data_IF_443268809298
#
_entry.id   IF_443268809298
#
_cell.length_a   1.000
_cell.length_b   1.000
_cell.length_c   1.000
_cell.angle_alpha   90.00
_cell.angle_beta   90.00
_cell.angle_gamma   90.00
#
_symmetry.space_group_name_H-M   'P 1'
#
loop_
_entity.id
_entity.type
_entity.pdbx_description
1 polymer ?
#
# COMPACT_ATOMS: atom_id res chain seq x y z
N UNK A 1 5.84 12.43 -60.43
CA UNK A 1 6.49 11.49 -59.15
C UNK A 1 5.81 12.11 -58.24
N UNK A 2 6.11 11.53 -57.44
CA UNK A 2 6.02 12.30 -55.65
C UNK A 2 7.46 12.14 -55.41
N UNK A 3 8.43 12.74 -55.03
CA UNK A 3 9.61 12.40 -54.76
C UNK A 3 10.39 11.37 -53.48
N UNK A 4 11.03 10.84 -53.34
CA UNK A 4 10.81 9.54 -52.53
C UNK A 4 11.09 9.70 -51.00
N UNK A 5 11.39 10.64 -50.52
CA UNK A 5 11.07 11.38 -49.53
C UNK A 5 9.86 11.88 -49.02
N UNK A 6 9.00 12.65 -49.64
CA UNK A 6 7.64 12.36 -49.61
C UNK A 6 7.16 11.59 -49.33
N UNK A 7 7.29 10.07 -50.54
CA UNK A 7 6.79 8.97 -49.86
C UNK A 7 7.13 8.19 -48.62
N UNK A 8 8.55 8.53 -48.43
CA UNK A 8 9.12 8.12 -47.13
C UNK A 8 8.70 8.93 -45.65
N UNK A 9 8.05 9.91 -45.80
CA UNK A 9 7.13 10.96 -45.00
C UNK A 9 5.91 11.03 -45.00
N UNK A 10 5.48 9.85 -46.30
CA UNK A 10 3.61 9.56 -46.01
C UNK A 10 3.39 8.29 -45.09
N UNK A 11 4.58 7.37 -45.55
CA UNK A 11 4.94 5.87 -44.64
C UNK A 11 5.08 6.13 -43.12
N UNK A 12 5.58 7.04 -43.14
CA UNK A 12 6.32 7.69 -41.36
C UNK A 12 4.71 8.04 -40.76
N UNK A 13 4.09 9.15 -41.34
CA UNK A 13 2.87 9.64 -40.98
C UNK A 13 1.89 8.43 -40.68
N UNK A 14 1.65 7.64 -41.89
CA UNK A 14 0.59 6.26 -41.87
C UNK A 14 1.09 5.72 -40.34
N UNK A 15 2.38 5.34 -39.83
CA UNK A 15 2.63 4.35 -39.11
C UNK A 15 2.43 4.84 -37.82
N UNK A 16 2.41 6.51 -37.69
CA UNK A 16 2.42 7.08 -36.34
C UNK A 16 0.95 7.13 -35.85
N UNK A 17 0.41 7.57 -36.97
CA UNK A 17 -1.40 7.17 -36.98
C UNK A 17 -1.69 6.20 -36.26
N UNK A 18 -1.03 5.06 -37.12
CA UNK A 18 -1.84 3.34 -36.14
C UNK A 18 -1.46 2.92 -35.38
N UNK A 19 0.11 3.57 -34.67
CA UNK A 19 0.44 3.84 -33.60
C UNK A 19 -0.49 4.11 -32.06
N UNK A 20 -0.62 5.37 -32.42
CA UNK A 20 -1.26 6.62 -31.87
C UNK A 20 -3.17 5.83 -31.85
N UNK A 21 -3.32 5.69 -32.74
CA UNK A 21 -4.81 4.58 -32.80
C UNK A 21 -5.18 3.60 -31.93
N UNK A 22 -3.80 2.57 -32.30
CA UNK A 22 -3.80 1.49 -31.32
C UNK A 22 -3.31 1.67 -30.15
N UNK A 23 -2.41 2.76 -29.62
CA UNK A 23 -2.47 3.26 -28.11
C UNK A 23 -3.68 3.68 -27.63
N UNK A 24 -4.59 4.36 -28.07
CA UNK A 24 -5.97 5.05 -27.86
C UNK A 24 -6.79 3.78 -27.78
N UNK A 25 -6.83 2.76 -28.33
CA UNK A 25 -7.71 1.99 -28.46
C UNK A 25 -7.55 0.79 -26.96
N UNK A 26 -6.39 0.51 -26.75
CA UNK A 26 -5.34 -0.43 -25.53
C UNK A 26 -6.01 0.98 -24.35
N UNK A 27 -5.87 2.13 -24.66
CA UNK A 27 -6.37 2.60 -23.51
C UNK A 27 -7.82 2.70 -23.18
N UNK A 28 -8.35 2.87 -24.32
CA UNK A 28 -9.74 2.85 -23.96
C UNK A 28 -10.63 1.46 -23.42
N UNK A 29 -9.71 0.69 -24.19
CA UNK A 29 -10.51 -0.80 -23.70
C UNK A 29 -10.01 -1.25 -22.09
N UNK A 30 -8.73 -0.58 -21.36
CA UNK A 30 -8.02 -0.81 -19.89
C UNK A 30 -9.38 0.33 -19.49
N UNK A 31 -9.52 1.62 -19.46
CA UNK A 31 -10.16 2.04 -19.04
C UNK A 31 -12.03 2.05 -18.85
N UNK A 32 -12.63 1.60 -19.96
CA UNK A 32 -13.94 1.15 -20.44
C UNK A 32 -14.06 -0.54 -19.73
N UNK A 33 -13.33 -1.27 -19.45
CA UNK A 33 -13.21 -2.62 -18.95
C UNK A 33 -14.40 -2.38 -17.66
N UNK A 34 -15.66 -3.47 -17.77
CA UNK A 34 -16.42 -3.13 -16.64
C UNK A 34 -15.53 -3.99 -15.18
N UNK A 35 -15.34 -3.08 -14.34
CA UNK A 35 -15.23 -3.60 -13.23
C UNK A 35 -16.04 -3.72 -12.09
N UNK A 36 -16.11 -4.09 -10.63
CA UNK A 36 -17.03 -4.05 -9.47
C UNK A 36 -16.49 -2.68 -9.22
N UNK A 37 -17.66 -1.81 -8.85
CA UNK A 37 -17.47 -0.46 -8.15
C UNK A 37 -17.60 -0.69 -6.55
N UNK A 38 -17.93 -1.93 -5.99
CA UNK A 38 -17.71 -1.85 -4.63
C UNK A 38 -16.34 -1.91 -3.87
N UNK A 39 -16.16 -1.34 -2.82
CA UNK A 39 -15.51 -0.63 -1.67
C UNK A 39 -15.80 -1.46 -0.61
N UNK A 40 -14.90 -1.84 0.25
CA UNK A 40 -14.82 -2.82 1.50
C UNK A 40 -13.69 -2.49 2.49
N UNK A 41 -14.39 -1.25 3.45
CA UNK A 41 -13.56 -1.28 4.27
C UNK A 41 -13.62 -1.62 5.59
N UNK A 42 -12.76 -1.56 6.69
CA UNK A 42 -12.75 -1.78 7.92
C UNK A 42 -12.66 -0.84 9.00
N UNK A 43 -13.76 -0.88 9.75
CA UNK A 43 -14.36 0.14 10.35
C UNK A 43 -14.09 -0.38 11.76
N UNK A 44 -13.49 0.69 12.65
CA UNK A 44 -14.90 0.36 13.87
C UNK A 44 -13.88 -1.03 14.82
N UNK A 45 -13.25 -1.33 14.55
CA UNK A 45 -12.51 -3.02 15.07
C UNK A 45 -10.82 -2.17 16.18
N UNK A 46 -11.85 -3.19 17.36
CA UNK A 46 -11.37 -3.26 18.87
C UNK A 46 -10.44 -4.70 19.45
N UNK A 47 -9.53 -4.47 20.57
CA UNK A 47 -9.27 -5.94 21.00
C UNK A 47 -9.45 -5.81 22.41
N UNK A 48 -10.62 -6.74 22.87
CA UNK A 48 -10.58 -7.27 24.27
C UNK A 48 -10.05 -8.28 25.12
N UNK A 49 -9.73 -8.07 26.33
CA UNK A 49 -9.48 -9.22 26.47
C UNK A 49 -10.73 -9.67 27.83
N UNK A 50 -11.20 -11.06 28.03
CA UNK A 50 -12.14 -11.44 28.69
C UNK A 50 -11.92 -12.94 29.14
N UNK A 51 -11.64 -13.15 30.66
CA UNK A 51 -11.61 -14.99 30.95
C UNK A 51 -10.42 -15.35 30.32
N UNK A 52 -9.69 -14.78 30.02
CA UNK A 52 -8.23 -15.35 29.37
C UNK A 52 -8.18 -15.57 27.88
N UNK A 53 -9.34 -15.39 27.28
CA UNK A 53 -9.56 -15.33 25.74
C UNK A 53 -9.42 -13.74 25.26
N UNK A 54 -8.93 -13.75 24.03
CA UNK A 54 -8.71 -12.62 23.20
C UNK A 54 -10.32 -12.24 22.42
N UNK A 55 -10.71 -11.48 22.00
CA UNK A 55 -11.74 -10.96 21.66
C UNK A 55 -11.59 -9.54 20.80
N UNK A 56 -11.64 -9.64 19.54
CA UNK A 56 -11.41 -8.76 18.24
C UNK A 56 -12.90 -8.97 17.65
N UNK A 57 -12.81 -7.33 17.67
CA UNK A 57 -14.38 -7.08 17.02
C UNK A 57 -14.57 -5.88 16.03
N UNK A 58 -15.11 -5.87 14.86
CA UNK A 58 -15.41 -4.79 14.25
C UNK A 58 -15.84 -5.23 12.99
N UNK A 59 -16.15 -3.86 12.35
CA UNK A 59 -17.22 -3.86 10.80
C UNK A 59 -16.56 -3.31 9.96
N UNK A 60 -16.86 -4.74 8.65
CA UNK A 60 -16.80 -4.36 7.54
C UNK A 60 -17.79 -3.37 6.76
N UNK A 61 -18.04 -2.79 6.15
CA UNK A 61 -18.37 -1.75 5.73
C UNK A 61 -18.17 -1.72 3.74
N UNK A 62 -19.18 -2.18 3.24
CA UNK A 62 -19.29 -2.36 2.23
C UNK A 62 -20.20 -1.20 1.29
N UNK A 63 -19.31 -0.23 0.23
CA UNK A 63 -20.37 0.63 -0.20
C UNK A 63 -20.13 0.51 -1.88
N UNK A 64 -20.86 0.69 -2.27
CA UNK A 64 -21.65 1.09 -3.98
C UNK A 64 -21.58 2.63 -4.28
N UNK A 65 -20.02 3.43 -4.82
CA UNK A 65 -20.22 4.65 -5.21
C UNK A 65 -20.76 4.53 -6.45
N UNK A 66 -20.99 3.43 -7.12
CA UNK A 66 -21.43 3.86 -8.57
C UNK A 66 -23.10 4.24 -8.26
N UNK A 67 -23.88 4.92 -8.99
CA UNK A 67 -24.93 5.44 -8.89
C UNK A 67 -26.26 4.89 -9.71
N UNK A 68 -25.87 4.22 -10.42
CA UNK A 68 -26.56 2.88 -11.55
C UNK A 68 -26.53 1.23 -11.36
N UNK A 69 -25.30 1.10 -10.90
CA UNK A 69 -24.86 -0.45 -10.91
C UNK A 69 -24.96 -1.12 -9.35
N UNK A 70 -25.89 -2.04 -9.68
CA UNK A 70 -26.22 -2.53 -8.35
C UNK A 70 -25.25 -4.05 -8.80
N UNK A 71 -24.87 -4.53 -7.14
CA UNK A 71 -23.93 -5.51 -7.11
C UNK A 71 -24.39 -6.43 -5.97
N UNK A 72 -24.18 -7.51 -6.66
CA UNK A 72 -24.55 -8.70 -5.32
C UNK A 72 -23.41 -9.21 -5.04
N UNK A 73 -23.30 -9.40 -3.23
CA UNK A 73 -22.16 -9.81 -2.35
C UNK A 73 -22.32 -10.90 -2.00
N UNK A 74 -22.99 -12.26 -3.70
CA UNK A 74 -23.22 -13.30 -2.89
C UNK A 74 -22.64 -14.06 -1.77
N UNK A 75 -21.32 -14.05 -1.57
CA UNK A 75 -20.87 -14.84 -0.66
C UNK A 75 -19.53 -13.76 0.33
N UNK A 76 -19.42 -13.91 1.33
CA UNK A 76 -18.29 -13.08 2.30
C UNK A 76 -17.92 -14.05 3.24
N UNK A 77 -16.74 -14.40 3.40
CA UNK A 77 -15.74 -15.18 4.63
C UNK A 77 -14.70 -14.38 4.95
N UNK A 78 -14.36 -14.37 6.30
CA UNK A 78 -13.66 -13.77 6.99
C UNK A 78 -12.38 -14.84 7.10
N UNK A 79 -10.98 -15.23 7.02
CA UNK A 79 -9.76 -15.69 7.46
C UNK A 79 -8.89 -15.20 8.34
N UNK A 80 -9.31 -15.29 9.43
CA UNK A 80 -7.95 -14.83 10.37
C UNK A 80 -6.40 -15.59 10.55
N UNK A 81 -5.59 -14.88 10.08
CA UNK A 81 -4.13 -15.72 10.39
C UNK A 81 -3.88 -14.82 11.19
N UNK A 82 -2.75 -15.27 12.13
CA UNK A 82 -1.94 -14.97 13.68
C UNK A 82 -0.66 -14.90 13.13
N UNK A 83 0.20 -13.38 13.83
CA UNK A 83 1.75 -13.46 13.60
C UNK A 83 1.82 -13.34 15.02
N UNK A 84 3.28 -13.52 15.16
CA UNK A 84 3.49 -13.67 16.79
C UNK A 84 5.32 -14.00 16.53
N UNK A 85 5.61 -13.94 18.03
CA UNK A 85 7.07 -14.27 18.09
C UNK A 85 7.54 -15.67 18.19
N UNK A 86 6.47 -16.66 18.44
CA UNK A 86 6.83 -17.84 18.76
C UNK A 86 5.50 -18.78 18.05
N UNK A 87 5.70 -20.13 18.22
CA UNK A 87 4.55 -21.14 17.73
C UNK A 87 3.13 -20.75 18.25
N UNK A 88 1.97 -20.74 17.31
CA UNK A 88 0.86 -20.39 17.59
C UNK A 88 0.11 -21.41 17.03
N UNK A 89 0.33 -22.81 17.15
CA UNK A 89 -0.21 -23.88 16.44
C UNK A 89 -1.59 -23.79 17.37
N UNK A 90 -1.30 -24.35 18.76
CA UNK A 90 -2.44 -24.63 20.05
C UNK A 90 -3.20 -23.90 20.09
N UNK A 91 -3.23 -22.30 19.57
CA UNK A 91 -4.29 -20.98 19.52
C UNK A 91 -5.37 -21.88 18.77
N UNK A 92 -6.83 -21.76 19.85
CA UNK A 92 -7.78 -22.02 19.09
C UNK A 92 -8.14 -20.67 18.52
N UNK A 93 -9.26 -20.56 17.14
CA UNK A 93 -9.85 -19.60 16.61
C UNK A 93 -10.70 -20.09 16.15
N UNK A 94 -11.82 -18.73 16.52
CA UNK A 94 -13.15 -19.09 16.14
C UNK A 94 -13.61 -17.72 15.75
N UNK A 95 -13.96 -17.51 14.31
CA UNK A 95 -14.51 -16.36 13.86
C UNK A 95 -16.54 -16.44 13.51
N UNK A 96 -16.93 -15.07 13.53
CA UNK A 96 -18.79 -15.12 13.42
C UNK A 96 -18.65 -13.78 12.25
N UNK A 97 -19.80 -13.77 11.57
CA UNK A 97 -20.00 -12.95 10.90
C UNK A 97 -21.45 -12.78 10.91
N UNK A 98 -21.73 -11.22 11.02
CA UNK A 98 -23.37 -11.03 11.44
C UNK A 98 -23.50 -9.94 10.33
N UNK A 99 -24.65 -10.20 9.53
CA UNK A 99 -24.71 -9.54 8.21
C UNK A 99 -25.49 -8.11 8.79
N UNK A 100 -25.34 -7.00 8.94
CA UNK A 100 -25.76 -5.83 8.81
C UNK A 100 -26.55 -4.82 8.06
N UNK A 101 -27.48 -5.52 7.00
CA UNK A 101 -28.11 -5.27 5.71
C UNK A 101 -29.16 -3.96 6.13
N UNK A 102 -29.09 -2.88 5.73
CA UNK A 102 -30.19 -2.01 5.48
C UNK A 102 -31.64 -2.57 5.90
N UNK A 103 -32.32 -3.34 5.06
CA UNK A 103 -33.23 -3.56 4.71
C UNK A 103 -33.67 -5.28 4.92
N UNK A 104 -32.69 -5.68 5.54
CA UNK A 104 -33.09 -7.51 5.73
C UNK A 104 -32.07 -7.86 7.20
N UNK A 105 -32.81 -8.30 8.00
CA UNK A 105 -32.21 -9.12 9.56
C UNK A 105 -31.64 -9.91 9.51
N UNK A 106 -30.66 -10.32 10.20
CA UNK A 106 -29.82 -11.20 10.21
C UNK A 106 -30.18 -12.44 10.60
N UNK A 107 -29.49 -13.45 10.10
CA UNK A 107 -29.85 -14.80 10.86
C UNK A 107 -29.19 -15.30 12.10
N UNK A 108 -29.70 -15.26 13.14
CA UNK A 108 -28.71 -16.16 14.69
C UNK A 108 -27.58 -17.25 14.04
N UNK A 109 -27.74 -17.48 12.76
CA UNK A 109 -27.02 -18.52 12.58
C UNK A 109 -25.16 -18.13 12.19
N UNK A 110 -25.34 -16.62 11.74
CA UNK A 110 -24.52 -16.24 11.55
C UNK A 110 -23.98 -16.11 9.86
N UNK A 111 -25.04 -16.74 9.32
CA UNK A 111 -25.28 -16.90 7.75
C UNK A 111 -25.11 -16.00 6.97
N UNK A 112 -23.86 -15.77 6.04
CA UNK A 112 -24.09 -14.82 5.29
C UNK A 112 -24.72 -14.99 4.00
N UNK A 113 -26.06 -14.34 3.75
CA UNK A 113 -26.73 -14.42 3.01
C UNK A 113 -26.43 -13.42 2.01
N UNK A 114 -26.62 -13.82 0.31
CA UNK A 114 -26.52 -12.79 -0.62
C UNK A 114 -27.18 -11.66 -0.82
N UNK A 115 -26.49 -10.70 -0.78
CA UNK A 115 -27.20 -9.30 -0.81
C UNK A 115 -27.05 -8.22 -1.71
N UNK A 116 -27.66 -7.74 -2.32
CA UNK A 116 -27.80 -6.39 -3.32
C UNK A 116 -27.11 -5.17 -2.93
N UNK A 117 -25.89 -4.53 -2.95
CA UNK A 117 -25.94 -2.91 -3.01
C UNK A 117 -25.86 -2.46 -3.97
N UNK A 118 -27.19 -1.82 -3.52
CA UNK A 118 -27.84 -0.73 -4.80
C UNK A 118 -26.95 0.37 -4.73
N UNK A 119 -26.65 1.50 -6.14
CA UNK A 119 -26.03 2.13 -5.80
C UNK A 119 -26.06 3.68 -5.11
N UNK A 120 -25.03 4.14 -4.93
CA UNK A 120 -24.71 5.03 -3.81
C UNK A 120 -25.39 5.00 -2.49
N UNK A 121 -25.92 2.88 -2.30
CA UNK A 121 -26.10 2.77 -0.66
C UNK A 121 -24.45 1.98 -0.01
N UNK A 122 -25.01 1.59 1.32
CA UNK A 122 -24.07 0.49 1.87
C UNK A 122 -24.72 -0.37 2.31
N UNK A 123 -23.64 -1.33 2.90
CA UNK A 123 -23.89 -2.47 4.17
C UNK A 123 -23.16 -3.05 4.69
N UNK A 124 -23.25 -3.40 6.03
CA UNK A 124 -22.16 -3.81 6.52
C UNK A 124 -22.20 -5.30 7.58
N UNK A 125 -20.98 -5.66 7.86
CA UNK A 125 -20.66 -6.67 8.11
C UNK A 125 -20.18 -6.93 9.66
N UNK A 126 -20.55 -7.08 10.65
CA UNK A 126 -20.26 -7.26 12.11
C UNK A 126 -19.12 -8.63 12.15
N UNK A 127 -18.05 -8.55 12.10
CA UNK A 127 -17.20 -9.29 12.68
C UNK A 127 -16.48 -9.96 14.13
N UNK A 128 -16.60 -11.02 14.43
CA UNK A 128 -16.20 -11.46 15.50
C UNK A 128 -15.15 -12.39 16.04
N UNK A 129 -14.07 -12.39 16.19
CA UNK A 129 -13.52 -13.27 16.15
C UNK A 129 -12.21 -13.26 17.34
N UNK A 130 -13.05 -14.84 18.00
CA UNK A 130 -12.32 -15.38 19.40
C UNK A 130 -11.12 -16.23 19.65
N UNK A 131 -10.15 -15.43 20.23
CA UNK A 131 -9.06 -16.34 20.14
C UNK A 131 -8.08 -17.31 21.47
N UNK A 132 -8.01 -18.15 22.07
CA UNK A 132 -8.07 -18.85 23.29
C UNK A 132 -7.22 -19.67 22.95
N UNK A 133 -5.89 -19.82 23.76
CA UNK A 133 -4.58 -20.77 23.97
C UNK A 133 -3.61 -20.32 25.03
N UNK A 134 -3.01 -20.57 25.16
CA UNK A 134 -1.89 -20.22 26.82
C UNK A 134 -1.15 -19.43 26.28
N UNK A 135 -0.65 -18.57 27.16
CA UNK A 135 0.69 -17.53 26.51
C UNK A 135 0.42 -16.53 25.27
N UNK A 136 -0.98 -16.15 25.30
CA UNK A 136 -1.50 -15.13 24.07
C UNK A 136 -0.89 -13.79 24.14
N UNK A 137 -0.45 -13.20 25.40
CA UNK A 137 -0.10 -12.31 25.54
C UNK A 137 1.60 -12.10 25.44
N UNK A 138 2.25 -12.76 25.32
CA UNK A 138 3.67 -12.63 25.05
C UNK A 138 4.10 -13.13 23.34
N UNK A 139 2.90 -14.65 22.84
CA UNK A 139 3.13 -15.10 21.98
C UNK A 139 3.01 -13.80 20.77
N UNK A 140 1.63 -13.90 20.67
CA UNK A 140 0.89 -13.07 19.87
C UNK A 140 0.88 -11.25 19.85
N UNK A 141 0.76 -11.30 18.12
CA UNK A 141 1.16 -9.81 18.43
C UNK A 141 0.57 -8.76 17.29
N UNK A 142 0.41 -9.62 16.00
CA UNK A 142 -1.39 -9.05 15.28
C UNK A 142 -1.70 -10.08 14.27
N UNK A 143 -3.19 -9.89 14.56
CA UNK A 143 -4.09 -10.54 13.78
C UNK A 143 -3.80 -9.58 11.93
N UNK A 144 -3.95 -10.85 11.67
CA UNK A 144 -3.91 -11.04 9.69
C UNK A 144 -5.59 -11.34 9.67
N UNK A 145 -6.12 -10.19 8.78
CA UNK A 145 -7.93 -10.58 8.68
C UNK A 145 -8.08 -10.59 7.34
N UNK A 146 -7.64 -11.54 6.19
CA UNK A 146 -8.45 -11.96 4.96
C UNK A 146 -9.22 -11.82 4.78
N UNK A 147 -10.24 -11.12 4.13
CA UNK A 147 -11.67 -10.88 3.75
C UNK A 147 -11.69 -11.58 2.10
N UNK A 148 -12.29 -12.58 2.23
CA UNK A 148 -13.20 -13.26 1.19
C UNK A 148 -14.28 -12.81 0.61
N UNK A 149 -14.90 -12.31 -0.77
CA UNK A 149 -16.04 -11.83 -1.28
C UNK A 149 -15.92 -11.87 -2.71
N UNK A 150 -17.38 -12.60 -3.26
CA UNK A 150 -17.69 -12.24 -4.47
C UNK A 150 -18.45 -11.11 -4.82
N UNK A 151 -17.81 -10.13 -5.92
CA UNK A 151 -18.80 -9.57 -6.33
C UNK A 151 -19.64 -9.59 -7.37
N UNK A 152 -20.81 -9.99 -8.26
CA UNK A 152 -21.24 -10.39 -8.58
C UNK A 152 -22.16 -9.20 -9.57
N UNK A 153 -22.38 -9.02 -11.09
CA UNK A 153 -22.83 -7.84 -11.73
C UNK A 153 -22.46 -8.32 -12.94
N UNK A 154 -22.91 -6.61 -13.86
CA UNK A 154 -22.91 -6.78 -15.18
C UNK A 154 -21.41 -6.60 -15.81
N UNK A 155 -20.72 -7.20 -15.03
CA UNK A 155 -18.96 -7.03 -14.81
C UNK A 155 -17.94 -8.91 -14.99
N UNK A 156 -19.51 -9.66 -15.03
CA UNK A 156 -19.24 -10.45 -14.52
C UNK A 156 -19.03 -11.27 -12.56
N UNK A 157 -18.25 -12.57 -12.62
CA UNK A 157 -18.41 -12.85 -11.17
C UNK A 157 -16.75 -12.75 -10.88
N UNK A 158 -16.09 -11.91 -9.92
CA UNK A 158 -14.93 -11.84 -9.73
C UNK A 158 -14.78 -11.95 -7.90
N UNK A 159 -14.02 -13.11 -7.66
CA UNK A 159 -13.27 -12.69 -6.00
C UNK A 159 -12.42 -11.90 -5.89
N UNK A 160 -12.96 -10.92 -4.55
CA UNK A 160 -12.02 -10.13 -4.31
C UNK A 160 -11.18 -11.21 -3.01
N UNK A 161 -10.26 -10.35 -2.84
CA UNK A 161 -9.80 -10.36 -1.35
C UNK A 161 -8.69 -9.49 -1.05
N UNK A 162 -9.16 -9.06 0.42
CA UNK A 162 -8.71 -8.02 1.11
C UNK A 162 -8.45 -8.19 2.36
N UNK A 163 -7.25 -8.13 2.56
CA UNK A 163 -6.42 -8.25 4.06
C UNK A 163 -6.21 -6.95 4.70
N UNK A 164 -6.22 -7.02 6.20
CA UNK A 164 -5.70 -5.87 7.04
C UNK A 164 -5.73 -6.77 8.11
N UNK A 165 -4.33 -5.51 8.91
CA UNK A 165 -3.80 -6.60 10.06
C UNK A 165 -4.64 -5.19 11.29
N UNK A 166 -5.15 -6.01 12.34
CA UNK A 166 -5.33 -5.57 13.65
C UNK A 166 -4.19 -6.05 14.64
N UNK A 167 -3.58 -4.80 15.36
CA UNK A 167 -2.40 -4.86 16.33
C UNK A 167 -3.30 -5.26 17.55
N UNK A 168 -2.87 -6.47 17.55
CA UNK A 168 -3.07 -6.95 19.26
C UNK A 168 -2.35 -6.41 20.31
N UNK A 169 -1.16 -5.88 20.19
CA UNK A 169 -0.13 -4.83 20.67
C UNK A 169 0.50 -3.83 20.69
N UNK A 170 0.84 -3.06 20.75
CA UNK A 170 1.46 -1.61 20.77
C UNK A 170 2.83 -1.60 21.47
N UNK A 171 3.86 -1.11 21.33
CA UNK A 171 5.10 -1.19 21.91
C UNK A 171 4.47 0.57 22.95
N UNK A 172 5.07 0.50 23.64
CA UNK A 172 4.79 1.94 25.11
C UNK A 172 5.65 2.78 24.15
N UNK A 173 5.48 3.91 23.84
CA UNK A 173 6.34 5.49 23.69
C UNK A 173 7.26 5.43 24.40
N UNK A 174 7.96 5.37 23.76
CA UNK A 174 9.73 5.81 24.01
C UNK A 174 9.75 7.19 25.38
N UNK A 175 10.67 6.54 26.48
CA UNK A 175 10.91 7.86 27.11
C UNK A 175 12.08 8.97 26.60
N UNK A 176 12.08 9.88 26.50
CA UNK A 176 12.59 11.02 26.14
C UNK A 176 14.39 10.81 26.69
N UNK A 177 14.29 10.72 27.86
CA UNK A 177 15.79 10.16 28.70
C UNK A 177 16.61 8.75 28.74
N UNK A 178 15.93 8.22 27.79
CA UNK A 178 16.71 6.77 27.33
C UNK A 178 16.39 6.59 26.34
N UNK A 179 16.09 7.52 25.15
CA UNK A 179 16.19 6.98 23.69
C UNK A 179 17.51 7.04 22.98
N UNK A 180 17.72 6.26 22.40
CA UNK A 180 18.69 5.04 21.64
C UNK A 180 19.50 6.32 20.74
N UNK A 181 19.58 7.47 21.07
CA UNK A 181 20.11 8.32 19.85
C UNK A 181 21.76 7.74 19.18
N UNK A 182 21.39 7.71 17.89
CA UNK A 182 22.84 7.52 17.07
C UNK A 182 23.53 8.41 16.53
N UNK A 183 24.76 8.94 16.89
CA UNK A 183 25.64 9.80 16.23
C UNK A 183 25.69 9.54 14.39
N UNK A 184 25.53 10.98 13.66
CA UNK A 184 25.61 10.68 12.42
C UNK A 184 26.78 11.93 12.21
N UNK A 185 26.58 12.43 10.29
CA UNK A 185 27.21 13.23 10.39
C UNK A 185 26.75 14.72 10.90
N UNK A 186 26.93 16.04 11.46
CA UNK A 186 26.39 16.91 12.12
C UNK A 186 24.52 16.88 12.19
N UNK A 187 23.93 15.43 12.37
CA UNK A 187 23.47 14.87 12.91
C UNK A 187 23.41 13.83 14.30
N UNK A 188 21.67 13.88 14.69
CA UNK A 188 21.53 12.89 15.49
C UNK A 188 20.46 12.22 15.00
N UNK A 189 20.12 10.74 14.73
CA UNK A 189 18.92 10.10 14.26
C UNK A 189 18.62 8.89 15.56
N UNK A 190 17.03 9.02 15.56
CA UNK A 190 16.72 8.58 16.46
C UNK A 190 15.27 7.25 15.36
N UNK A 191 15.89 6.11 15.42
CA UNK A 191 14.62 5.00 15.10
C UNK A 191 13.44 4.80 15.81
N UNK A 192 12.57 5.33 15.69
CA UNK A 192 11.21 4.80 16.44
C UNK A 192 10.26 3.40 16.19
N UNK A 193 10.42 2.81 17.01
CA UNK A 193 9.59 1.62 17.29
C UNK A 193 7.95 2.00 16.96
N UNK A 194 7.55 0.82 16.05
CA UNK A 194 6.25 1.15 16.13
C UNK A 194 5.75 -0.63 16.03
N UNK A 195 3.88 -0.90 16.60
CA UNK A 195 3.40 -1.98 15.84
C UNK A 195 3.34 -1.73 14.69
N UNK A 196 3.24 -2.73 13.94
CA UNK A 196 2.96 -3.56 12.54
C UNK A 196 1.70 -2.41 11.38
N UNK A 197 2.29 -1.40 11.03
CA UNK A 197 0.95 0.05 10.77
C UNK A 197 0.32 -0.99 9.18
N UNK A 198 -0.91 -0.39 9.47
CA UNK A 198 -1.86 -0.93 8.31
C UNK A 198 -3.33 0.74 8.61
N UNK A 199 -4.13 -0.42 7.41
CA UNK A 199 -5.11 0.51 6.99
C UNK A 199 -6.02 0.92 8.47
N UNK A 200 -6.26 0.37 9.32
CA UNK A 200 -6.50 0.90 10.78
C UNK A 200 -6.05 2.01 11.15
N UNK A 201 -4.52 2.49 10.96
CA UNK A 201 -3.94 3.41 11.81
C UNK A 201 -3.69 4.33 11.05
N UNK A 202 -4.46 5.62 11.99
CA UNK A 202 -4.30 7.19 11.79
C UNK A 202 -3.01 7.34 11.46
N UNK A 203 -2.61 8.27 10.68
CA UNK A 203 -1.02 8.65 10.43
C UNK A 203 -1.02 9.45 11.44
N UNK A 204 -1.11 10.35 11.79
CA UNK A 204 -1.31 11.78 12.36
C UNK A 204 -1.04 11.27 14.22
N UNK A 205 -2.00 10.22 14.31
CA UNK A 205 -2.42 9.80 15.27
C UNK A 205 -1.13 8.64 15.75
N UNK A 206 -0.05 7.66 15.15
CA UNK A 206 0.81 6.94 14.71
C UNK A 206 2.07 7.66 15.29
N UNK A 207 1.67 9.60 14.73
CA UNK A 207 3.37 10.28 14.92
C UNK A 207 3.38 10.82 16.27
N UNK A 208 1.82 11.34 16.29
CA UNK A 208 1.73 12.07 18.04
C UNK A 208 2.44 10.53 19.35
N UNK A 209 1.69 9.21 18.81
CA UNK A 209 1.70 8.48 19.24
C UNK A 209 3.21 7.97 19.90
N UNK A 210 4.15 7.85 18.61
CA UNK A 210 5.16 6.94 18.76
C UNK A 210 6.33 8.52 19.35
N UNK A 211 6.55 9.11 17.69
CA UNK A 211 7.62 9.98 17.82
C UNK A 211 7.47 11.22 18.78
N UNK A 212 6.32 11.94 18.27
CA UNK A 212 6.47 13.05 19.67
C UNK A 212 6.86 13.22 20.95
N UNK A 213 6.51 12.07 21.48
CA UNK A 213 6.90 12.47 22.77
C UNK A 213 8.20 12.12 23.33
N UNK A 214 9.40 11.97 22.08
CA UNK A 214 10.80 11.88 22.22
C UNK A 214 11.29 13.08 21.51
N UNK A 215 10.52 14.07 20.45
CA UNK A 215 10.37 15.35 19.69
C UNK A 215 11.44 16.51 20.23
N UNK A 216 11.95 17.31 19.59
CA UNK A 216 12.23 18.18 20.41
C UNK A 216 12.17 19.40 18.82
N UNK A 217 12.15 20.64 19.45
CA UNK A 217 12.24 22.13 18.52
C UNK A 217 13.22 21.98 17.55
N UNK A 218 12.97 21.55 16.01
CA UNK A 218 14.09 22.20 15.03
C UNK A 218 14.40 20.57 14.31
N UNK A 219 13.66 19.43 14.86
CA UNK A 219 13.80 17.80 15.04
C UNK A 219 13.17 17.98 13.44
N UNK A 220 13.63 17.07 12.74
CA UNK A 220 12.33 16.76 11.58
C UNK A 220 12.06 14.86 11.92
N UNK A 221 10.94 14.52 11.43
CA UNK A 221 10.66 13.25 11.55
C UNK A 221 10.17 12.87 10.05
N UNK A 222 10.74 11.95 9.76
CA UNK A 222 10.45 11.12 8.38
C UNK A 222 9.80 9.82 8.81
N UNK A 223 9.06 9.78 7.39
CA UNK A 223 8.14 8.48 7.87
C UNK A 223 8.73 7.97 6.40
N UNK A 224 8.83 6.27 6.57
CA UNK A 224 9.13 5.41 5.38
C UNK A 224 8.04 5.58 4.77
N UNK A 225 8.42 5.33 2.92
CA UNK A 225 7.24 4.79 2.13
C UNK A 225 6.11 3.97 2.21
N UNK A 226 7.34 2.71 2.35
CA UNK A 226 6.08 1.85 2.01
C UNK A 226 4.96 1.68 3.11
N UNK A 227 5.42 1.81 4.81
CA UNK A 227 4.62 1.96 5.62
C UNK A 227 3.45 3.40 5.19
N UNK A 228 3.75 3.96 5.17
CA UNK A 228 2.94 5.35 4.25
C UNK A 228 1.41 5.23 3.69
N UNK A 229 2.26 3.96 2.22
CA UNK A 229 1.74 3.17 1.63
C UNK A 229 0.69 2.49 2.35
N UNK A 230 0.65 1.77 2.84
CA UNK A 230 0.10 0.65 3.56
C UNK A 230 -0.96 1.30 4.52
N UNK A 231 -0.77 2.39 5.11
CA UNK A 231 -1.62 2.81 6.27
C UNK A 231 -2.32 3.71 5.07
N UNK A 232 -2.35 4.22 3.64
CA UNK A 232 -3.56 4.29 2.85
C UNK A 232 -4.01 3.31 1.80
N UNK A 233 -3.85 2.00 2.43
CA UNK A 233 -4.56 1.21 1.55
C UNK A 233 -3.71 0.81 0.38
N UNK A 234 -2.48 0.94 0.13
CA UNK A 234 -2.23 0.78 -1.31
C UNK A 234 -1.40 -0.03 -1.63
N UNK A 235 -1.66 -1.26 -1.59
CA UNK A 235 -1.68 -2.38 -1.71
C UNK A 235 -2.37 -3.71 -1.45
N UNK A 236 -2.17 -5.08 -2.91
CA UNK A 236 -2.78 -5.94 -2.98
C UNK A 236 -2.10 -7.15 -2.94
N UNK A 237 -2.58 -8.29 -2.64
CA UNK A 237 -2.58 -9.50 -2.86
C UNK A 237 -2.34 -9.30 -4.74
N UNK A 238 -1.57 -10.21 -5.01
CA UNK A 238 -1.02 -10.59 -6.70
C UNK A 238 -2.35 -11.36 -7.40
N UNK A 239 -3.20 -12.43 -6.93
CA UNK A 239 -4.48 -13.20 -7.05
C UNK A 239 -5.65 -11.56 -7.29
N UNK A 240 -5.50 -10.77 -6.99
CA UNK A 240 -6.17 -9.33 -7.29
C UNK A 240 -6.18 -9.23 -9.16
N UNK A 241 -5.05 -9.39 -9.34
CA UNK A 241 -4.19 -8.96 -10.68
C UNK A 241 -5.24 -9.28 -11.78
N UNK A 242 -5.76 -8.75 -12.81
CA UNK A 242 -5.69 -9.75 -13.91
C UNK A 242 -4.58 -9.03 -14.60
N UNK A 243 -3.67 -10.14 -14.85
CA UNK A 243 -2.36 -9.98 -15.76
C UNK A 243 -2.76 -9.66 -17.28
N UNK A 244 -2.40 -8.96 -17.78
CA UNK A 244 -2.61 -8.42 -19.40
C UNK A 244 -1.32 -9.06 -20.16
N UNK A 245 -1.48 -9.72 -21.30
CA UNK A 245 -0.24 -10.05 -22.13
C UNK A 245 0.74 -9.05 -22.34
N UNK A 246 0.82 -7.40 -22.05
CA UNK A 246 1.64 -6.63 -22.67
C UNK A 246 2.10 -6.84 -21.13
N UNK A 247 1.20 -6.97 -20.08
CA UNK A 247 2.52 -7.03 -18.69
C UNK A 247 3.47 -8.48 -18.72
N UNK A 248 2.96 -9.93 -19.38
CA UNK A 248 3.92 -10.49 -19.52
C UNK A 248 4.78 -10.42 -20.43
N UNK A 249 4.49 -9.80 -21.53
CA UNK A 249 5.70 -9.74 -22.77
C UNK A 249 7.13 -8.37 -21.94
N UNK A 250 6.21 -7.16 -21.74
CA UNK A 250 6.87 -5.84 -21.36
C UNK A 250 8.26 -6.32 -20.10
N UNK A 251 7.60 -7.39 -19.25
CA UNK A 251 8.04 -7.72 -17.80
C UNK A 251 9.63 -8.19 -17.79
N UNK A 252 9.82 -8.45 -19.29
CA UNK A 252 11.30 -9.41 -19.18
C UNK A 252 12.19 -8.67 -19.81
N UNK A 253 12.16 -7.59 -19.96
CA UNK A 253 13.28 -6.77 -20.38
C UNK A 253 14.09 -5.84 -19.10
N UNK A 254 13.55 -5.86 -18.31
CA UNK A 254 13.71 -5.54 -17.10
C UNK A 254 14.57 -6.13 -16.14
N UNK A 255 15.93 -5.53 -15.38
CA UNK A 255 16.68 -6.27 -14.65
C UNK A 255 15.76 -7.44 -13.46
N UNK A 256 16.65 -8.54 -13.15
CA UNK A 256 15.34 -9.92 -13.23
C UNK A 256 15.52 -8.94 -11.03
N UNK A 257 15.93 -8.51 -10.67
CA UNK A 257 16.32 -7.99 -9.49
C UNK A 257 15.40 -6.85 -9.24
N UNK A 258 14.53 -6.28 -10.08
CA UNK A 258 13.27 -4.79 -10.50
C UNK A 258 11.66 -5.28 -9.96
N UNK A 259 10.88 -4.81 -9.12
CA UNK A 259 9.58 -4.98 -9.04
C UNK A 259 9.29 -5.13 -10.50
N UNK A 260 9.67 -4.40 -11.36
CA UNK A 260 8.52 -5.07 -12.47
C UNK A 260 9.10 -5.90 -13.56
N UNK A 261 9.85 -6.42 -13.10
CA UNK A 261 10.73 -7.88 -14.15
C UNK A 261 9.10 -8.78 -13.82
N UNK A 262 8.19 -9.20 -13.10
CA UNK A 262 7.18 -9.55 -12.92
C UNK A 262 6.04 -9.04 -13.70
N UNK A 263 5.41 -10.36 -14.01
CA UNK A 263 3.86 -9.56 -14.58
C UNK A 263 2.97 -9.17 -13.55
N UNK A 264 3.15 -9.32 -12.61
CA UNK A 264 2.33 -8.82 -11.39
C UNK A 264 2.80 -6.88 -11.39
N UNK A 265 3.69 -7.37 -10.77
CA UNK A 265 5.00 -5.96 -10.70
C UNK A 265 4.15 -4.89 -11.44
N UNK A 266 4.38 -5.56 -13.13
CA UNK A 266 4.11 -4.44 -14.26
C UNK A 266 2.56 -4.26 -14.73
N UNK A 267 1.69 -5.06 -14.16
CA UNK A 267 0.83 -5.31 -14.52
C UNK A 267 -0.47 -4.45 -13.38
N UNK A 268 0.25 -3.99 -12.44
CA UNK A 268 0.13 -3.34 -11.48
C UNK A 268 0.20 -1.01 -11.97
N UNK A 269 1.49 -1.14 -12.58
CA UNK A 269 2.13 -0.38 -13.27
C UNK A 269 0.72 -0.06 -14.06
N UNK A 270 0.55 -0.61 -14.43
CA UNK A 270 -0.48 -0.77 -16.06
C UNK A 270 -1.82 -0.06 -15.84
N UNK A 271 -2.43 -0.87 -14.58
CA UNK A 271 -3.80 -0.25 -13.77
C UNK A 271 -3.18 0.97 -13.26
N UNK A 272 -2.39 1.47 -13.05
CA UNK A 272 -2.12 2.88 -12.21
C UNK A 272 -2.12 4.11 -13.22
N UNK A 273 -1.22 3.90 -14.45
CA UNK A 273 -0.87 5.21 -15.04
C UNK A 273 -1.36 4.61 -16.56
N UNK A 274 -1.80 3.41 -17.08
CA UNK A 274 -2.35 2.70 -18.15
C UNK A 274 -1.82 2.60 -19.53
N UNK A 275 -1.89 1.54 -20.34
CA UNK A 275 -1.02 0.24 -20.57
C UNK A 275 -0.85 1.29 -22.10
N UNK A 276 -1.15 2.35 -22.00
CA UNK A 276 -0.40 3.30 -23.31
C UNK A 276 0.75 4.01 -22.64
N UNK A 277 0.62 4.75 -21.82
CA UNK A 277 1.71 5.04 -21.37
C UNK A 277 2.88 4.25 -21.21
N UNK A 278 2.54 2.70 -20.84
CA UNK A 278 3.85 1.88 -20.17
C UNK A 278 4.51 1.63 -21.22
N UNK A 279 3.23 1.40 -22.44
CA UNK A 279 3.60 0.56 -23.53
C UNK A 279 4.86 1.68 -24.57
N UNK A 280 4.68 3.19 -24.55
CA UNK A 280 5.49 3.94 -24.69
C UNK A 280 6.66 4.51 -24.25
N UNK A 281 6.57 4.20 -22.71
CA UNK A 281 7.52 4.70 -22.18
C UNK A 281 8.70 3.23 -22.20
N UNK A 282 8.06 2.24 -22.48
CA UNK A 282 8.91 0.99 -22.48
C UNK A 282 9.74 1.59 -23.80
N UNK A 283 9.08 2.06 -25.22
CA UNK A 283 9.55 1.83 -26.25
C UNK A 283 10.56 3.11 -26.51
N UNK A 284 10.10 4.51 -25.70
CA UNK A 284 10.91 5.44 -25.93
C UNK A 284 12.02 5.39 -24.76
N UNK A 285 11.70 4.49 -24.03
CA UNK A 285 12.98 4.13 -23.40
C UNK A 285 13.85 3.31 -23.08
N UNK A 286 13.76 2.44 -24.09
CA UNK A 286 14.75 1.03 -24.73
C UNK A 286 15.27 2.08 -25.89
N UNK A 287 14.78 2.66 -26.63
CA UNK A 287 15.56 3.88 -27.34
C UNK A 287 16.54 4.73 -27.25
N UNK A 288 15.74 5.44 -25.87
CA UNK A 288 17.18 5.94 -25.33
C UNK A 288 18.04 5.31 -24.20
N UNK A 289 18.15 4.40 -23.80
CA UNK A 289 18.77 3.31 -23.62
C UNK A 289 19.94 2.51 -24.34
N UNK A 290 19.40 2.56 -25.66
CA UNK A 290 20.35 2.34 -26.73
C UNK A 290 21.07 3.56 -27.09
N UNK A 291 20.72 5.30 -27.02
CA UNK A 291 21.35 5.62 -27.21
C UNK A 291 22.16 6.41 -25.91
N UNK A 292 22.35 5.52 -25.00
CA UNK A 292 23.53 5.90 -24.39
C UNK A 292 22.90 6.62 -22.69
N UNK A 293 21.68 6.33 -22.95
CA UNK A 293 20.84 7.48 -21.83
C UNK A 293 19.82 6.19 -21.04
N UNK A 294 20.08 6.06 -19.94
CA UNK A 294 19.59 4.94 -19.25
C UNK A 294 18.42 5.49 -18.46
N UNK A 295 17.43 4.67 -17.99
CA UNK A 295 16.17 4.96 -16.90
C UNK A 295 15.29 6.22 -17.69
N UNK A 296 15.28 6.20 -19.15
CA UNK A 296 14.07 6.79 -19.68
C UNK A 296 12.70 6.17 -18.98
N UNK A 297 12.92 4.81 -19.31
CA UNK A 297 11.35 4.03 -19.15
C UNK A 297 10.86 4.82 -18.00
N UNK A 298 11.35 4.88 -16.78
CA UNK A 298 11.14 5.58 -15.35
C UNK A 298 10.29 6.98 -15.10
N UNK A 299 11.44 7.50 -15.81
CA UNK A 299 10.96 9.26 -16.30
C UNK A 299 9.75 9.80 -16.77
N UNK A 300 9.51 8.42 -18.10
CA UNK A 300 8.25 8.59 -18.91
C UNK A 300 6.84 7.75 -17.94
N UNK A 301 7.18 6.53 -17.75
CA UNK A 301 5.97 6.24 -16.75
C UNK A 301 5.50 6.70 -15.87
N UNK A 302 6.41 7.42 -15.16
CA UNK A 302 6.12 7.63 -13.73
C UNK A 302 6.59 7.82 -12.75
N UNK A 303 6.39 8.49 -11.76
CA UNK A 303 7.57 8.15 -10.24
C UNK A 303 6.76 6.85 -10.06
N UNK A 304 5.33 6.77 -9.80
CA UNK A 304 5.05 5.33 -9.34
C UNK A 304 5.67 4.14 -9.76
N UNK A 305 6.09 3.98 -11.05
CA UNK A 305 7.15 3.25 -11.72
C UNK A 305 8.46 2.50 -10.99
N UNK A 306 8.72 3.66 -9.76
CA UNK A 306 10.25 3.43 -8.76
C UNK A 306 9.95 2.92 -7.96
N UNK A 307 8.49 3.16 -7.14
CA UNK A 307 7.72 2.86 -5.93
C UNK A 307 7.13 1.90 -5.83
N UNK A 308 6.52 1.22 -7.20
CA UNK A 308 5.94 -0.44 -6.79
C UNK A 308 7.38 -1.18 -6.45
N UNK A 309 6.60 -1.95 -5.20
CA UNK A 309 7.38 -2.94 -4.65
C UNK A 309 6.75 -4.00 -4.99
N UNK A 310 7.57 -5.02 -5.62
CA UNK A 310 6.67 -6.29 -5.73
C UNK A 310 6.62 -7.45 -4.51
N UNK A 311 6.33 -8.45 -4.65
CA UNK A 311 6.38 -9.77 -3.57
C UNK A 311 7.47 -10.17 -3.36
N UNK A 312 8.51 -9.25 -2.34
CA UNK A 312 9.52 -8.91 -2.15
C UNK A 312 10.32 -7.96 -1.62
N UNK A 313 10.52 -8.04 0.05
CA UNK A 313 10.89 -7.02 0.83
C UNK A 313 10.07 -6.22 2.05
N UNK A 314 9.43 -6.32 2.06
CA UNK A 314 7.97 -6.02 3.03
C UNK A 314 7.65 -6.94 4.44
N UNK A 315 7.35 -6.40 5.35
CA UNK A 315 7.24 -7.13 7.14
C UNK A 315 6.32 -7.61 6.91
N UNK A 316 5.95 -9.33 7.08
CA UNK A 316 4.92 -10.06 7.18
C UNK A 316 3.97 -9.64 7.75
N UNK A 317 2.52 -9.25 7.32
CA UNK A 317 2.55 -10.34 6.15
C UNK A 317 2.21 -9.31 4.69
N UNK A 318 2.86 -8.65 4.91
CA UNK A 318 2.89 -7.37 3.87
C UNK A 318 3.59 -8.11 1.95
N UNK A 319 5.10 -9.01 2.83
CA UNK A 319 5.41 -9.80 1.99
C UNK A 319 4.67 -10.66 1.24
N UNK A 320 3.72 -11.00 1.06
CA UNK A 320 2.95 -11.58 0.83
C UNK A 320 2.20 -10.82 -0.79
N UNK A 321 2.05 -9.44 -0.81
CA UNK A 321 1.39 -8.13 -1.23
C UNK A 321 2.60 -7.37 -2.21
N UNK A 322 1.94 -6.52 -2.97
CA UNK A 322 2.62 -5.54 -4.16
C UNK A 322 1.58 -4.47 -3.56
N UNK A 323 3.09 -4.05 -2.36
CA UNK A 323 2.81 -2.40 -2.04
C UNK A 323 3.41 -1.38 -3.38
N UNK A 324 2.08 -0.65 -3.59
CA UNK A 324 2.27 1.07 -4.25
C UNK A 324 3.07 2.01 -3.71
N UNK A 325 3.51 2.86 -4.54
CA UNK A 325 4.14 4.14 -4.04
C UNK A 325 3.00 4.50 -3.51
N UNK A 326 3.13 6.01 -2.17
CA UNK A 326 2.17 6.49 -1.47
C UNK A 326 1.44 7.40 -2.65
N UNK A 327 0.03 7.73 -2.03
CA UNK A 327 -0.70 8.60 -2.73
C UNK A 327 0.16 10.59 -2.28
N UNK A 328 -0.28 11.65 -2.86
CA UNK A 328 -0.23 12.87 -2.41
C UNK A 328 0.32 12.61 -1.18
N UNK A 329 1.90 12.39 -1.35
CA UNK A 329 2.69 12.63 -0.22
C UNK A 329 3.25 13.93 0.22
N UNK A 330 3.15 15.12 -0.98
CA UNK A 330 3.32 16.26 -0.89
C UNK A 330 2.24 16.77 0.23
N UNK A 331 1.47 17.02 -0.38
CA UNK A 331 -0.37 17.28 0.77
C UNK A 331 -0.22 16.84 2.35
N UNK A 332 0.45 15.44 2.31
CA UNK A 332 0.24 14.36 3.61
C UNK A 332 1.36 14.79 4.22
N UNK A 333 2.25 15.40 3.96
CA UNK A 333 3.86 16.16 4.76
C UNK A 333 3.35 17.44 4.99
N UNK A 334 2.53 17.96 4.52
CA UNK A 334 2.31 19.83 4.59
C UNK A 334 1.35 19.71 5.74
N UNK A 335 0.12 19.13 5.87
CA UNK A 335 -0.95 18.55 6.96
C UNK A 335 -0.25 18.00 7.93
N UNK A 336 0.92 16.85 7.73
CA UNK A 336 1.53 16.64 9.37
C UNK A 336 2.11 17.58 9.41
N UNK A 337 2.81 18.58 9.34
CA UNK A 337 4.02 19.99 9.95
C UNK A 337 3.13 20.67 10.75
N UNK A 338 1.78 20.83 9.73
CA UNK A 338 1.16 21.94 10.32
C UNK A 338 0.11 21.37 11.39
N UNK A 339 -0.07 20.08 11.70
CA UNK A 339 -0.57 19.19 12.80
C UNK A 339 0.16 19.14 13.99
N UNK A 340 1.53 19.06 13.63
CA UNK A 340 2.58 18.59 14.65
C UNK A 340 3.27 19.55 15.06
N UNK A 341 3.95 20.54 13.95
CA UNK A 341 5.13 22.20 15.23
C UNK A 341 6.33 21.03 14.86
N UNK A 342 5.98 20.44 13.71
CA UNK A 342 8.04 20.37 13.44
C UNK A 342 7.96 19.81 11.75
N UNK A 343 8.88 19.90 11.14
CA UNK A 343 9.56 18.86 9.73
C UNK A 343 8.92 17.72 9.73
N UNK A 344 8.37 17.47 8.43
CA UNK A 344 7.88 16.23 8.01
C UNK A 344 8.34 15.94 6.92
N UNK A 345 9.05 14.52 6.56
CA UNK A 345 9.37 14.30 5.31
C UNK A 345 8.65 12.66 5.23
N UNK A 346 8.70 12.12 3.55
CA UNK A 346 8.47 10.51 3.45
C UNK A 346 9.69 10.62 2.54
N UNK A 347 9.99 9.37 2.76
CA UNK A 347 11.77 9.01 2.69
C UNK A 347 11.45 7.67 1.95
N UNK A 348 12.21 6.68 0.88
CA UNK A 348 12.63 5.81 0.61
C UNK A 348 13.81 5.55 0.34
N UNK A 349 14.41 4.84 1.54
CA UNK A 349 15.85 4.27 1.77
C UNK A 349 16.10 3.07 1.62
N UNK A 350 17.32 2.59 1.37
CA UNK A 350 17.77 1.30 0.57
C UNK A 350 19.18 1.16 1.71
N UNK A 351 19.63 -0.11 1.69
CA UNK A 351 21.17 -0.41 2.66
C UNK A 351 22.01 0.06 1.83
N UNK A 352 21.47 0.17 0.12
CA UNK A 352 23.09 0.34 -0.94
C UNK A 352 23.14 1.75 -0.99
N UNK A 353 22.57 2.50 0.30
CA UNK A 353 23.21 4.02 1.00
C UNK A 353 22.01 4.82 -0.03
N UNK A 354 20.94 4.68 -0.67
CA UNK A 354 20.24 5.24 -1.70
C UNK A 354 19.13 6.04 -0.92
N UNK A 355 19.34 7.07 -0.43
CA UNK A 355 18.26 8.09 0.27
C UNK A 355 17.36 8.60 -0.77
N UNK A 356 16.38 8.61 -1.04
CA UNK A 356 14.97 9.64 -2.04
C UNK A 356 13.97 10.66 -1.08
N UNK A 357 14.09 11.56 -0.69
CA UNK A 357 13.14 12.08 -0.19
C UNK A 357 12.03 12.33 -1.38
N UNK A 358 10.95 11.73 -1.43
CA UNK A 358 9.27 11.50 -2.02
C UNK A 358 8.62 13.12 -1.81
N UNK A 359 8.40 13.56 -0.56
CA UNK A 359 7.95 14.50 -0.13
C UNK A 359 8.90 15.23 1.05
N UNK A 360 9.02 16.64 1.42
CA UNK A 360 9.00 17.02 2.45
C UNK A 360 8.21 18.28 2.78
N UNK A 361 8.20 18.62 4.16
CA UNK A 361 7.42 20.34 4.10
C UNK A 361 8.47 21.12 4.38
N UNK A 362 8.30 22.42 4.23
CA UNK A 362 8.80 23.59 3.54
C UNK A 362 9.78 23.86 4.75
N UNK A 363 9.82 23.02 6.04
CA UNK A 363 10.92 23.93 7.09
C UNK A 363 11.70 22.69 7.66
N UNK A 364 12.19 21.14 5.92
CA UNK A 364 12.77 20.37 6.22
C UNK A 364 14.13 20.82 5.68
N UNK A 365 15.38 20.12 6.07
CA UNK A 365 16.61 20.42 5.60
C UNK A 365 17.13 19.02 5.23
N UNK A 366 16.64 18.92 3.31
CA UNK A 366 16.84 17.70 2.66
C UNK A 366 18.34 17.67 2.72
N UNK A 367 19.23 18.66 2.40
CA UNK A 367 20.75 17.79 2.36
C UNK A 367 20.78 17.02 3.97
N UNK A 368 20.54 17.49 4.67
CA UNK A 368 20.36 17.10 6.27
C UNK A 368 20.12 15.53 6.18
N UNK A 369 18.34 15.41 5.75
CA UNK A 369 18.12 14.12 5.64
C UNK A 369 18.63 13.04 4.75
N UNK A 370 19.04 13.13 3.30
CA UNK A 370 20.13 12.71 2.58
C UNK A 370 21.26 12.28 3.25
N UNK A 371 21.79 13.09 4.00
CA UNK A 371 23.19 12.37 4.93
C UNK A 371 23.21 11.76 6.24
N UNK A 372 22.26 12.05 6.69
CA UNK A 372 21.24 11.69 8.41
C UNK A 372 20.73 9.71 8.06
N UNK A 373 20.41 9.76 6.85
CA UNK A 373 19.35 8.69 6.59
C UNK A 373 20.46 7.48 5.47
N UNK A 374 21.33 8.60 5.10
CA UNK A 374 22.56 7.33 3.70
C UNK A 374 22.79 5.76 4.47
N UNK A 375 23.01 5.57 6.04
CA UNK A 375 23.73 4.53 6.67
C UNK A 375 22.15 3.49 7.06
N UNK A 376 21.06 4.09 6.91
CA UNK A 376 19.85 3.16 6.39
C UNK A 376 19.04 3.06 8.11
N UNK A 377 19.48 4.24 9.16
CA UNK A 377 18.93 3.89 10.45
C UNK A 377 18.08 3.24 10.90
N UNK A 378 17.16 3.66 10.50
CA UNK A 378 15.55 2.73 10.21
C UNK A 378 15.93 1.22 9.91
N UNK A 379 16.92 0.63 9.61
CA UNK A 379 17.12 -0.61 9.40
C UNK A 379 16.26 -1.40 8.04
N UNK A 380 15.87 -2.85 8.14
CA UNK A 380 15.01 -3.32 7.31
C UNK A 380 13.97 -4.03 7.84
N UNK A 381 12.85 -4.53 7.01
CA UNK A 381 11.48 -4.95 7.21
C UNK A 381 11.28 -5.63 9.45
N UNK A 382 12.26 -6.28 9.36
CA UNK A 382 12.24 -7.04 11.36
C UNK A 382 12.50 -5.91 12.07
N UNK A 383 12.96 -5.06 12.19
CA UNK A 383 13.30 -3.94 13.04
C UNK A 383 12.02 -3.08 13.50
N UNK A 384 10.81 -2.65 12.91
CA UNK A 384 9.80 -2.48 12.86
C UNK A 384 9.93 -0.86 12.73
N UNK A 385 10.87 -0.02 12.67
CA UNK A 385 10.99 1.04 12.66
C UNK A 385 11.07 2.13 11.93
N UNK A 386 9.67 2.09 11.50
CA UNK A 386 9.35 3.17 10.08
C UNK A 386 9.36 4.59 10.44
N UNK A 387 9.70 5.01 11.38
CA UNK A 387 9.72 6.62 11.38
C UNK A 387 11.31 6.48 11.84
N UNK A 388 11.81 7.59 11.95
CA UNK A 388 12.95 8.09 12.07
C UNK A 388 12.90 10.10 12.19
N UNK A 389 13.59 9.79 13.71
CA UNK A 389 13.45 11.64 13.91
C UNK A 389 15.34 11.76 13.60
N UNK A 390 15.15 12.97 13.02
CA UNK A 390 16.62 13.21 12.59
C UNK A 390 16.89 14.95 13.18
N UNK A 391 17.93 14.90 14.38
CA UNK A 391 18.15 16.33 15.07
C UNK A 391 19.01 16.76 13.72
N UNK A 392 19.20 18.01 13.83
CA UNK A 392 20.66 18.86 13.59
C UNK A 392 21.29 18.66 14.52
N UNK A 393 22.71 18.77 14.59
CA UNK A 393 23.36 19.43 15.85
C UNK A 393 23.99 20.59 14.68
N UNK A 394 23.44 21.72 15.58
CA UNK A 394 23.95 23.26 15.32
C UNK A 394 25.57 22.87 14.59
N UNK A 395 26.16 24.00 13.83
CA UNK A 395 27.56 24.30 13.64
C UNK A 395 28.25 24.38 15.20
#
# INVERSE_FOLDING_TARGET
MLSPLLSLLAVAAVALLVLGLALLWLELRHRLRPRSPLQLQPTDWCVRRQDGRWLVEGELQISNPHPRMEVFVPELTVVPTLLGKGDLTEVSITSRIEPQHPDEESRSDGYWFAYIVKGHKRTRARVSISLQGLGLDQLLDTLWIDVHWWNYGPFGRTLRRQGFLVPMRHPEPMAADNAPWRQGERCEVLAVPTHLLGVLDDVDAVLRRYALPVMQHGDILTVAESPLAVMQGRYHHPCQLQVSGLARQLCRVFHPTSSLATACGLQSLIDLVGPARVLMAWLLGSLMKLAGSPGGFYRLAGEQARLIDDVTGSTPPYDQTIVLGPDRSQEVVEQLAASLGHGVAVVDVNDLGRVKVLAASSSCDIALLERALKPNPAGNANERTPLVIVRGTGA
#
